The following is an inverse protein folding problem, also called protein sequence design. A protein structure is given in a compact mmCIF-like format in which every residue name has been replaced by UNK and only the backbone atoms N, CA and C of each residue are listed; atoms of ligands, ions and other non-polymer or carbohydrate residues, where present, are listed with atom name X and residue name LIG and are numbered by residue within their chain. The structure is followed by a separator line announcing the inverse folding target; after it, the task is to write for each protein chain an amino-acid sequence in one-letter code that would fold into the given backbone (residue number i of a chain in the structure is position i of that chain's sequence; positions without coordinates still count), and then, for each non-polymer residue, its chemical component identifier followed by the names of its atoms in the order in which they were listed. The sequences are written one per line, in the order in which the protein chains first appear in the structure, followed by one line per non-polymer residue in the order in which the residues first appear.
data_IF_712454405816
#
_entry.id   IF_712454405816
#
_cell.length_a   1.000
_cell.length_b   1.000
_cell.length_c   1.000
_cell.angle_alpha   90.00
_cell.angle_beta   90.00
_cell.angle_gamma   90.00
#
_symmetry.space_group_name_H-M   'P 1'
#
loop_
_entity.id
_entity.type
_entity.pdbx_description
1 polymer ?
#
# COMPACT_ATOMS: atom_id res chain seq x y z
N UNK A 1 16.75 -27.08 -2.77
CA UNK A 1 15.63 -27.18 -3.63
C UNK A 1 15.25 -26.51 -2.59
N UNK A 2 14.95 -26.35 -1.40
CA UNK A 2 14.12 -25.44 -0.46
C UNK A 2 14.32 -23.48 -0.87
N UNK A 3 15.72 -23.30 -1.28
CA UNK A 3 15.90 -22.13 -1.80
C UNK A 3 15.57 -21.85 -3.14
N UNK A 4 15.01 -22.59 -3.72
CA UNK A 4 14.57 -21.90 -5.24
C UNK A 4 12.72 -21.20 -5.02
N UNK A 5 11.96 -21.59 -3.96
CA UNK A 5 10.81 -21.68 -3.87
C UNK A 5 10.63 -20.76 -2.75
N UNK A 6 11.08 -20.02 -2.26
CA UNK A 6 11.00 -19.10 -0.74
C UNK A 6 12.51 -18.44 -0.72
N UNK A 7 12.90 -17.01 -1.82
CA UNK A 7 14.18 -16.87 -1.45
C UNK A 7 14.28 -15.49 -0.04
N UNK A 8 13.10 -15.30 0.34
CA UNK A 8 13.48 -15.02 2.00
C UNK A 8 13.78 -15.74 2.44
N UNK A 9 13.37 -16.91 2.74
CA UNK A 9 13.99 -18.15 3.74
C UNK A 9 15.66 -18.30 3.77
N UNK A 10 15.85 -18.39 2.59
CA UNK A 10 17.36 -18.21 2.06
C UNK A 10 18.29 -17.25 2.58
N UNK A 11 17.57 -15.98 2.23
CA UNK A 11 18.30 -14.79 3.02
C UNK A 11 18.55 -14.78 4.35
N UNK A 12 17.38 -15.08 5.31
CA UNK A 12 17.46 -15.33 6.85
C UNK A 12 18.62 -16.37 7.06
N UNK A 13 18.39 -17.33 6.60
CA UNK A 13 19.55 -18.68 6.78
C UNK A 13 21.12 -17.96 6.28
N UNK A 14 20.98 -17.67 5.50
CA UNK A 14 22.34 -17.09 4.83
C UNK A 14 22.95 -16.22 6.05
N UNK A 15 21.90 -15.10 6.07
CA UNK A 15 22.25 -14.00 6.87
C UNK A 15 22.66 -14.31 8.55
N UNK A 16 21.81 -15.22 8.87
CA UNK A 16 21.48 -15.85 10.18
C UNK A 16 22.97 -16.83 10.34
N UNK A 17 23.73 -17.26 9.63
CA UNK A 17 24.44 -18.54 9.19
C UNK A 17 26.11 -17.66 9.51
N UNK A 18 25.95 -16.45 8.75
CA UNK A 18 27.42 -15.28 8.70
C UNK A 18 27.22 -14.98 9.92
N UNK A 19 26.21 -14.42 10.44
CA UNK A 19 26.32 -13.60 11.91
C UNK A 19 26.83 -14.32 13.15
N UNK A 20 26.71 -16.00 12.65
CA UNK A 20 26.82 -16.88 14.13
C UNK A 20 28.12 -16.78 13.39
N UNK A 21 28.65 -17.20 12.77
CA UNK A 21 30.24 -17.67 12.08
C UNK A 21 31.12 -16.24 12.41
N UNK A 22 30.87 -15.29 12.20
CA UNK A 22 31.23 -13.89 12.94
C UNK A 22 31.32 -13.87 14.60
N UNK A 23 30.35 -14.00 14.89
CA UNK A 23 29.88 -14.38 16.14
C UNK A 23 31.30 -15.42 17.42
N UNK A 24 30.99 -16.79 16.78
CA UNK A 24 32.41 -17.28 16.92
C UNK A 24 33.79 -17.14 16.76
N UNK A 25 33.84 -16.17 15.67
CA UNK A 25 35.10 -15.51 15.03
C UNK A 25 35.84 -14.60 16.65
N UNK A 26 34.30 -14.00 17.13
CA UNK A 26 34.90 -13.20 18.07
C UNK A 26 35.29 -13.77 19.54
N UNK A 27 34.41 -14.48 19.83
CA UNK A 27 34.39 -15.47 20.74
C UNK A 27 36.21 -16.40 20.80
N UNK A 28 36.22 -16.91 19.91
CA UNK A 28 37.18 -17.56 19.90
C UNK A 28 38.88 -16.85 19.66
N UNK A 29 39.16 -16.32 19.38
CA UNK A 29 40.22 -14.68 18.79
C UNK A 29 40.58 -13.78 20.06
N UNK A 30 39.14 -13.62 20.53
CA UNK A 30 39.09 -12.33 21.10
C UNK A 30 39.74 -12.25 22.73
N UNK A 31 39.76 -10.91 23.34
CA UNK A 31 40.31 -10.74 24.63
C UNK A 31 38.58 -11.37 25.34
N UNK A 32 38.62 -11.59 27.27
CA UNK A 32 37.20 -11.49 27.73
C UNK A 32 36.16 -11.04 27.31
N UNK A 33 36.41 -9.22 27.03
CA UNK A 33 35.37 -8.52 26.41
C UNK A 33 34.93 -8.61 25.06
N UNK A 34 35.39 -9.03 23.88
CA UNK A 34 35.47 -9.70 23.10
C UNK A 34 34.65 -10.74 22.60
N UNK A 35 34.73 -12.06 24.07
CA UNK A 35 34.05 -13.05 23.68
C UNK A 35 32.55 -12.84 24.03
N UNK A 36 32.34 -11.92 25.35
CA UNK A 36 31.36 -11.18 25.49
C UNK A 36 30.24 -10.70 24.16
N UNK A 37 31.00 -9.81 23.57
CA UNK A 37 30.26 -9.34 22.28
C UNK A 37 30.14 -10.32 21.44
N UNK A 38 31.06 -11.45 21.48
CA UNK A 38 30.90 -12.71 20.28
C UNK A 38 29.67 -13.33 21.03
N UNK A 39 29.38 -13.37 22.16
CA UNK A 39 28.19 -14.10 22.90
C UNK A 39 27.08 -13.86 22.43
N UNK A 40 26.73 -12.28 22.95
CA UNK A 40 25.51 -11.42 22.28
C UNK A 40 25.45 -11.18 21.37
N UNK A 41 26.46 -11.47 20.03
CA UNK A 41 26.00 -11.62 19.17
C UNK A 41 25.32 -12.53 18.14
N UNK A 42 25.33 -13.88 18.53
CA UNK A 42 24.98 -15.38 18.39
C UNK A 42 23.98 -15.19 19.46
N UNK A 43 23.45 -14.61 20.56
CA UNK A 43 22.45 -14.72 20.97
C UNK A 43 21.45 -14.11 19.98
N UNK A 44 21.77 -12.71 19.96
CA UNK A 44 20.75 -11.62 19.06
C UNK A 44 19.81 -12.08 17.59
N UNK A 45 21.47 -13.08 17.12
CA UNK A 45 21.05 -13.84 15.93
C UNK A 45 20.29 -14.98 15.75
N UNK A 46 20.23 -15.72 16.88
CA UNK A 46 19.46 -16.68 17.26
C UNK A 46 17.59 -15.65 17.26
N UNK A 47 17.23 -14.74 18.47
CA UNK A 47 16.61 -14.03 18.52
C UNK A 47 15.87 -13.62 17.44
N UNK A 48 16.75 -12.75 16.38
CA UNK A 48 16.28 -12.53 15.02
C UNK A 48 15.90 -13.27 14.13
N UNK A 49 16.48 -14.29 14.22
CA UNK A 49 16.13 -15.69 13.34
C UNK A 49 14.38 -16.63 13.64
N UNK A 50 14.28 -16.67 15.09
CA UNK A 50 12.96 -16.98 15.50
C UNK A 50 11.87 -15.80 15.27
N UNK A 51 12.23 -14.50 15.50
CA UNK A 51 11.42 -13.18 15.00
C UNK A 51 11.12 -13.67 13.58
N UNK A 52 11.71 -13.58 12.67
CA UNK A 52 11.76 -14.11 10.96
C UNK A 52 10.89 -15.24 11.27
N UNK A 53 11.13 -16.64 11.57
CA UNK A 53 9.77 -17.45 11.48
C UNK A 53 8.64 -17.02 12.04
N UNK A 54 8.61 -16.32 13.27
CA UNK A 54 7.13 -15.89 13.62
C UNK A 54 6.53 -15.16 12.30
N UNK A 55 7.18 -14.16 11.83
CA UNK A 55 6.89 -12.94 10.50
C UNK A 55 6.71 -13.75 9.79
N UNK A 56 7.60 -14.64 9.54
CA UNK A 56 7.01 -15.91 8.17
C UNK A 56 5.65 -16.19 8.50
N UNK A 57 5.09 -16.90 9.53
CA UNK A 57 4.26 -17.46 9.97
C UNK A 57 2.79 -16.44 9.83
N UNK A 58 2.61 -15.57 10.27
CA UNK A 58 2.08 -13.91 10.53
C UNK A 58 1.98 -13.81 8.90
N UNK A 59 3.04 -13.67 7.81
CA UNK A 59 2.96 -13.72 6.58
C UNK A 59 1.88 -14.59 5.25
N UNK A 60 2.37 -15.90 6.10
CA UNK A 60 1.37 -16.94 5.74
C UNK A 60 0.24 -16.98 6.29
N UNK A 61 -0.31 -16.54 7.10
CA UNK A 61 -1.31 -16.45 7.65
C UNK A 61 -2.03 -14.99 7.80
N UNK A 62 -1.42 -14.03 6.46
CA UNK A 62 -1.80 -12.98 6.49
C UNK A 62 -3.41 -12.99 5.94
N UNK A 63 -3.51 -13.52 5.14
CA UNK A 63 -5.08 -13.95 4.04
C UNK A 63 -6.59 -13.61 5.45
N UNK A 64 -6.05 -14.59 7.04
CA UNK A 64 -6.86 -14.76 8.15
C UNK A 64 -6.87 -13.73 8.83
N UNK A 65 -5.04 -13.17 9.13
CA UNK A 65 -5.30 -12.04 9.92
C UNK A 65 -6.11 -10.35 8.98
N UNK A 66 -6.05 -10.39 7.75
CA UNK A 66 -6.71 -9.19 6.97
C UNK A 66 -8.00 -9.53 7.27
N UNK A 67 -8.62 -10.89 7.19
CA UNK A 67 -9.96 -11.10 7.47
C UNK A 67 -11.03 -10.73 8.74
N UNK A 68 -10.18 -10.73 10.09
CA UNK A 68 -9.76 -10.59 11.36
C UNK A 68 -10.34 -9.07 11.03
N UNK A 69 -9.15 -7.89 10.59
CA UNK A 69 -9.34 -6.57 10.88
C UNK A 69 -10.39 -6.43 9.97
N UNK A 70 -10.83 -7.15 8.88
CA UNK A 70 -11.71 -6.49 7.78
C UNK A 70 -13.38 -6.71 8.66
N UNK A 71 -13.11 -7.72 8.97
CA UNK A 71 -14.58 -8.09 10.38
C UNK A 71 -14.78 -7.08 11.08
N UNK A 72 -13.86 -6.85 11.94
CA UNK A 72 -14.09 -5.95 13.09
C UNK A 72 -13.81 -4.50 12.52
N UNK A 73 -13.92 -4.23 11.39
CA UNK A 73 -13.90 -2.60 10.36
C UNK A 73 -15.18 -2.74 10.32
N UNK A 74 -16.35 -3.91 10.26
CA UNK A 74 -17.84 -4.26 10.30
C UNK A 74 -17.57 -4.06 8.00
N UNK A 75 -16.72 -4.39 7.58
CA UNK A 75 -16.70 -3.95 6.26
C UNK A 75 -16.84 -5.39 5.56
N UNK A 76 -18.49 -5.48 5.50
CA UNK A 76 -19.11 -6.54 4.75
C UNK A 76 -19.19 -6.55 3.47
N UNK A 77 -18.40 -7.74 2.86
CA UNK A 77 -18.38 -7.61 1.74
C UNK A 77 -19.06 -7.96 0.63
N UNK A 78 -20.81 -8.54 1.34
CA UNK A 78 -21.65 -8.53 0.51
C UNK A 78 -22.26 -7.00 0.18
N UNK A 79 -22.04 -5.84 0.44
CA UNK A 79 -22.45 -4.66 -0.55
C UNK A 79 -21.98 -4.02 -1.28
N UNK A 80 -20.66 -4.40 -1.78
CA UNK A 80 -20.12 -4.30 -2.87
C UNK A 80 -20.47 -4.38 -4.17
N UNK A 81 -21.18 -6.60 -4.01
CA UNK A 81 -21.86 -6.55 -5.72
C UNK A 81 -22.72 -5.74 -6.17
N UNK A 82 -23.44 -4.65 -5.40
CA UNK A 82 -24.62 -4.20 -5.79
C UNK A 82 -24.24 -2.78 -6.56
N UNK A 83 -23.00 -2.15 -6.52
CA UNK A 83 -23.15 -0.92 -7.15
C UNK A 83 -21.81 -0.73 -7.62
N UNK A 84 -21.13 -1.39 -8.56
CA UNK A 84 -20.53 -1.74 -9.49
C UNK A 84 -21.11 -1.98 -11.36
N UNK A 85 -21.25 -0.91 -11.78
CA UNK A 85 -21.56 -0.95 -13.01
C UNK A 85 -20.71 -0.48 -13.81
N UNK A 86 -19.03 -0.46 -13.76
CA UNK A 86 -18.56 0.23 -14.86
C UNK A 86 -17.91 -0.89 -15.59
N UNK A 87 -18.39 -0.83 -17.00
CA UNK A 87 -17.34 -1.52 -17.93
C UNK A 87 -16.30 -0.67 -18.34
N UNK A 88 -14.93 -0.97 -18.10
CA UNK A 88 -14.03 -0.47 -19.36
C UNK A 88 -12.93 -1.48 -18.73
N UNK A 89 -12.81 -2.16 -20.31
CA UNK A 89 -11.39 -2.86 -21.05
C UNK A 89 -10.48 -2.06 -21.29
N UNK A 90 -9.46 -1.90 -20.01
CA UNK A 90 -7.86 -1.69 -21.14
C UNK A 90 -7.05 -2.87 -21.53
N UNK A 91 -7.71 -2.77 -22.20
CA UNK A 91 -6.34 -3.39 -23.20
C UNK A 91 -4.98 -3.28 -22.91
N UNK A 92 -4.79 -4.13 -22.05
CA UNK A 92 -3.13 -4.58 -21.75
C UNK A 92 -2.43 -5.79 -22.66
N UNK A 93 -1.50 -5.28 -23.18
CA UNK A 93 -0.49 -5.57 -24.18
C UNK A 93 -0.62 -7.47 -24.41
N UNK A 94 -1.62 -8.24 -23.52
CA UNK A 94 -1.71 -9.52 -23.72
C UNK A 94 -3.24 -10.43 -23.99
N UNK A 95 -4.01 -9.82 -24.95
CA UNK A 95 -5.11 -10.08 -24.77
C UNK A 95 -6.18 -10.78 -24.49
N UNK A 96 -5.72 -10.80 -22.43
CA UNK A 96 -6.69 -11.33 -21.27
C UNK A 96 -7.87 -10.26 -21.14
N UNK A 97 -8.91 -9.57 -21.62
CA UNK A 97 -9.69 -8.94 -21.15
C UNK A 97 -10.03 -9.67 -19.71
N UNK A 98 -9.31 -9.50 -18.85
CA UNK A 98 -10.16 -9.50 -17.08
C UNK A 98 -10.91 -8.15 -16.96
N UNK A 99 -12.56 -8.81 -16.71
CA UNK A 99 -13.26 -8.05 -16.85
C UNK A 99 -12.72 -7.96 -15.03
N UNK A 100 -12.95 -6.17 -14.93
CA UNK A 100 -12.96 -5.35 -13.39
C UNK A 100 -13.43 -6.01 -12.49
N UNK A 101 -15.02 -6.97 -13.06
CA UNK A 101 -16.24 -7.49 -12.24
C UNK A 101 -15.79 -8.62 -11.67
N UNK A 102 -14.82 -9.38 -12.10
CA UNK A 102 -14.14 -10.66 -11.83
C UNK A 102 -13.02 -10.56 -10.68
N UNK A 103 -12.24 -9.63 -11.24
CA UNK A 103 -11.63 -9.04 -9.74
C UNK A 103 -12.01 -8.27 -8.36
N UNK A 104 -13.23 -7.92 -8.58
CA UNK A 104 -13.98 -6.92 -7.65
C UNK A 104 -14.53 -8.13 -7.06
N UNK A 105 -15.31 -9.14 -7.56
CA UNK A 105 -16.41 -10.18 -6.64
C UNK A 105 -15.24 -10.59 -5.51
N UNK A 106 -13.93 -11.03 -5.53
CA UNK A 106 -13.35 -11.54 -4.41
C UNK A 106 -12.37 -10.70 -3.59
N UNK A 107 -12.78 -11.14 -2.62
CA UNK A 107 -11.92 -10.08 -1.65
C UNK A 107 -10.36 -10.22 -1.96
N UNK A 108 -9.77 -8.96 -1.59
CA UNK A 108 -8.54 -8.59 -1.67
C UNK A 108 -7.34 -9.26 -1.02
N UNK A 109 -6.75 -10.07 -1.17
CA UNK A 109 -6.27 -10.90 -0.11
C UNK A 109 -4.65 -10.81 -0.33
N UNK A 110 -4.16 -10.14 -1.39
CA UNK A 110 -2.49 -10.19 -1.32
C UNK A 110 -2.13 -9.06 -2.47
N UNK A 111 -0.73 -8.80 -2.03
CA UNK A 111 -0.54 -7.06 -2.33
C UNK A 111 -0.37 -6.88 -3.52
N UNK A 112 -0.42 -7.59 -4.99
CA UNK A 112 -0.18 -7.61 -6.26
C UNK A 112 -2.06 -7.70 -6.63
N UNK A 113 -2.93 -7.96 -6.11
CA UNK A 113 -4.16 -7.78 -5.83
C UNK A 113 -4.63 -6.56 -5.60
N UNK A 114 -3.79 -5.95 -4.53
CA UNK A 114 -4.07 -4.15 -3.95
C UNK A 114 -3.55 -3.57 -5.17
N UNK A 115 -1.97 -3.94 -5.67
CA UNK A 115 -2.24 -2.72 -6.39
C UNK A 115 -2.47 -2.59 -7.67
N UNK A 116 -3.07 -3.75 -8.35
CA UNK A 116 -4.27 -3.63 -9.39
C UNK A 116 -5.03 -2.66 -9.19
N UNK A 117 -6.11 -3.02 -7.78
CA UNK A 117 -7.09 -1.75 -7.40
C UNK A 117 -6.86 -0.57 -7.53
N UNK A 118 -5.22 -0.44 -6.92
CA UNK A 118 -5.00 1.15 -6.94
C UNK A 118 -4.61 1.21 -7.86
N UNK A 119 -3.75 0.69 -8.96
CA UNK A 119 -3.47 1.05 -10.20
C UNK A 119 -5.02 1.60 -11.23
N UNK A 120 -5.71 0.63 -10.90
CA UNK A 120 -7.51 1.18 -11.79
C UNK A 120 -8.25 2.12 -11.25
N UNK A 121 -8.24 2.66 -10.22
CA UNK A 121 -8.44 3.65 -9.40
C UNK A 121 -7.93 4.80 -10.06
N UNK A 122 -6.24 4.74 -10.03
CA UNK A 122 -5.67 6.05 -10.51
C UNK A 122 -5.77 5.79 -12.24
N UNK A 123 -6.14 5.23 -12.56
CA UNK A 123 -6.14 4.89 -14.43
C UNK A 123 -7.72 6.14 -14.50
N UNK A 124 -8.44 5.36 -13.43
CA UNK A 124 -10.33 6.36 -13.61
C UNK A 124 -10.07 7.91 -13.32
N UNK A 125 -9.59 8.19 -12.51
CA UNK A 125 -8.87 9.39 -12.14
C UNK A 125 -8.11 10.53 -13.17
N UNK A 126 -7.05 9.26 -13.29
CA UNK A 126 -6.36 10.36 -14.58
C UNK A 126 -7.37 10.67 -15.72
N UNK A 127 -8.09 9.72 -16.25
CA UNK A 127 -9.12 9.63 -17.41
C UNK A 127 -10.22 10.60 -17.22
N UNK A 128 -10.79 10.57 -15.84
CA UNK A 128 -12.07 11.86 -16.13
C UNK A 128 -11.28 13.07 -15.62
N UNK A 129 -10.07 13.53 -14.89
CA UNK A 129 -9.40 14.44 -15.16
C UNK A 129 -9.26 15.30 -16.22
N UNK A 130 -8.67 14.27 -17.40
CA UNK A 130 -8.21 14.26 -19.08
C UNK A 130 -9.73 14.82 -19.46
N UNK A 131 -10.71 14.20 -19.42
CA UNK A 131 -12.17 14.45 -19.59
C UNK A 131 -12.50 16.11 -19.25
N UNK A 132 -12.54 16.53 -18.01
CA UNK A 132 -12.74 17.66 -17.46
C UNK A 132 -11.76 18.36 -18.04
N UNK A 133 -10.54 18.11 -18.25
CA UNK A 133 -9.97 19.09 -19.17
C UNK A 133 -9.77 19.53 -20.38
N UNK A 134 -10.48 18.51 -21.18
CA UNK A 134 -10.42 18.43 -22.53
C UNK A 134 -11.88 19.39 -22.76
N UNK A 135 -13.14 19.19 -22.43
CA UNK A 135 -13.94 19.41 -22.06
C UNK A 135 -13.95 21.23 -21.36
N UNK A 136 -13.40 21.25 -20.60
CA UNK A 136 -13.01 23.15 -20.41
C UNK A 136 -12.51 23.78 -21.39
N UNK A 137 -11.77 23.29 -22.10
CA UNK A 137 -10.70 23.92 -23.02
C UNK A 137 -11.27 23.97 -24.27
N UNK A 138 -11.91 23.04 -24.57
CA UNK A 138 -13.33 22.81 -26.02
C UNK A 138 -14.09 23.86 -25.76
N UNK A 139 -14.86 24.10 -24.58
CA UNK A 139 -15.86 24.88 -23.95
C UNK A 139 -15.13 26.89 -23.96
N UNK A 140 -14.44 26.94 -23.29
CA UNK A 140 -13.62 28.24 -23.73
C UNK A 140 -12.68 28.76 -24.92
N UNK A 141 -12.44 27.64 -25.60
CA UNK A 141 -12.21 28.24 -26.89
C UNK A 141 -13.54 28.59 -27.75
N UNK A 142 -14.51 28.46 -27.95
CA UNK A 142 -15.45 28.85 -28.92
C UNK A 142 -16.21 30.02 -28.37
N UNK A 143 -16.05 30.91 -29.17
CA UNK A 143 -16.12 33.39 -28.39
C UNK A 143 -17.77 32.43 -28.04
N UNK A 144 -18.53 31.76 -28.61
CA UNK A 144 -19.91 32.23 -27.84
C UNK A 144 -20.63 31.60 -26.87
N UNK A 145 -19.46 31.02 -26.81
CA UNK A 145 -19.49 29.45 -25.30
C UNK A 145 -18.82 29.61 -24.57
N UNK A 146 -17.62 30.38 -24.33
CA UNK A 146 -16.25 30.69 -23.86
C UNK A 146 -16.98 31.16 -22.29
N UNK A 147 -17.94 31.75 -21.70
CA UNK A 147 -18.51 32.10 -20.74
C UNK A 147 -19.10 30.63 -19.65
N UNK A 148 -19.70 29.76 -20.42
CA UNK A 148 -20.34 28.36 -20.12
C UNK A 148 -18.60 27.88 -19.72
N UNK A 149 -17.58 28.04 -20.11
CA UNK A 149 -16.54 26.71 -19.81
C UNK A 149 -15.41 27.22 -18.69
N UNK A 150 -15.62 29.09 -18.39
CA UNK A 150 -15.51 29.28 -17.38
C UNK A 150 -15.41 29.34 -16.12
N UNK A 151 -17.25 29.30 -16.66
CA UNK A 151 -17.97 28.62 -15.30
C UNK A 151 -18.01 27.10 -14.62
N UNK A 152 -17.68 26.29 -15.70
CA UNK A 152 -17.73 24.93 -16.10
C UNK A 152 -16.25 25.11 -14.81
N UNK A 153 -15.04 25.90 -14.78
CA UNK A 153 -13.50 25.62 -15.15
C UNK A 153 -13.64 26.51 -13.52
N UNK A 154 -14.48 26.96 -12.76
CA UNK A 154 -14.99 27.67 -11.40
C UNK A 154 -15.72 26.47 -10.66
N UNK A 155 -16.35 25.54 -10.90
CA UNK A 155 -17.39 24.76 -10.36
C UNK A 155 -16.37 23.47 -9.96
N UNK A 156 -15.55 23.15 -11.57
CA UNK A 156 -14.85 21.96 -11.48
C UNK A 156 -13.58 21.91 -10.65
N UNK A 157 -13.23 23.19 -9.91
CA UNK A 157 -11.98 23.66 -9.19
C UNK A 157 -11.74 22.71 -8.17
N UNK A 158 -12.98 22.68 -6.99
CA UNK A 158 -12.83 21.77 -5.66
C UNK A 158 -12.90 20.12 -6.34
N UNK A 159 -13.45 19.92 -7.26
CA UNK A 159 -13.16 18.41 -7.63
C UNK A 159 -12.11 18.18 -8.38
N UNK A 160 -11.50 18.84 -8.94
CA UNK A 160 -10.17 19.06 -9.58
C UNK A 160 -8.86 18.49 -8.41
N UNK A 161 -9.07 19.72 -7.65
CA UNK A 161 -7.88 19.96 -6.32
C UNK A 161 -7.88 18.20 -5.42
N UNK A 162 -9.54 18.17 -5.63
CA UNK A 162 -9.02 16.93 -4.93
C UNK A 162 -9.05 15.44 -5.33
N UNK A 163 -9.12 15.60 -6.83
CA UNK A 163 -8.43 14.66 -7.43
C UNK A 163 -7.42 14.35 -7.82
N UNK A 164 -6.49 15.32 -7.94
CA UNK A 164 -4.97 15.47 -7.87
C UNK A 164 -4.42 15.05 -7.08
N UNK A 165 -5.26 15.63 -5.94
CA UNK A 165 -4.44 14.54 -4.08
C UNK A 165 -5.05 13.38 -4.03
N UNK A 166 -5.94 13.10 -4.59
CA UNK A 166 -6.33 11.15 -4.52
C UNK A 166 -5.69 10.34 -5.19
N UNK A 167 -5.24 11.30 -6.92
CA UNK A 167 -4.16 10.66 -7.05
C UNK A 167 -2.83 10.52 -6.95
N UNK A 168 -2.28 11.47 -5.98
CA UNK A 168 -1.21 10.98 -5.20
C UNK A 168 -0.96 10.18 -4.40
N UNK A 169 -2.09 10.48 -3.62
CA UNK A 169 -2.57 9.11 -2.87
C UNK A 169 -2.37 7.95 -3.17
N UNK A 170 -3.26 7.62 -4.36
CA UNK A 170 -3.73 6.80 -4.68
C UNK A 170 -2.06 5.96 -5.43
N UNK A 171 -1.48 6.49 -6.05
CA UNK A 171 -0.03 5.97 -6.64
C UNK A 171 0.58 5.52 -5.40
N UNK A 172 0.59 6.70 -4.11
CA UNK A 172 1.52 5.89 -3.26
C UNK A 172 0.63 4.68 -2.71
N UNK A 173 -0.01 4.57 -2.28
CA UNK A 173 -0.56 2.79 -1.79
C UNK A 173 -0.21 2.19 -3.37
N UNK A 174 -0.40 2.33 -4.58
CA UNK A 174 0.16 1.67 -5.62
C UNK A 174 1.67 1.07 -5.46
N UNK A 175 2.79 1.77 -5.31
CA UNK A 175 3.95 1.82 -4.72
C UNK A 175 4.37 1.09 -3.72
N UNK A 176 3.47 1.22 -2.40
CA UNK A 176 3.34 0.59 -1.18
C UNK A 176 2.94 -0.84 -1.34
N UNK A 177 2.13 -1.27 -2.30
CA UNK A 177 1.69 -1.90 -2.54
C UNK A 177 2.95 -3.62 -3.26
N UNK A 178 3.73 -2.42 -4.32
CA UNK A 178 4.60 -3.48 -4.93
C UNK A 178 6.23 -3.86 -4.09
N UNK A 179 5.83 -3.28 -3.18
CA UNK A 179 7.20 -3.09 -2.22
C UNK A 179 6.42 -4.09 -1.08
N UNK A 180 5.33 -4.34 -0.90
CA UNK A 180 4.39 -5.21 0.13
C UNK A 180 4.73 -6.96 -1.08
N UNK A 181 5.25 -6.64 -2.13
CA UNK A 181 5.07 -8.00 -2.25
C UNK A 181 6.48 -8.89 -2.52
N UNK A 182 7.59 -7.91 -2.09
CA UNK A 182 8.55 -8.53 -1.47
C UNK A 182 8.70 -8.41 0.17
N UNK A 183 7.56 -8.60 0.55
CA UNK A 183 7.71 -8.40 2.03
C UNK A 183 8.23 -9.76 3.04
N UNK A 184 8.80 -10.89 2.42
CA UNK A 184 9.19 -12.46 2.54
C UNK A 184 10.81 -11.91 2.29
N UNK A 185 10.92 -11.37 1.69
CA UNK A 185 12.22 -11.02 1.62
C UNK A 185 12.72 -9.56 2.63
N UNK A 186 12.04 -8.57 2.38
CA UNK A 186 12.44 -7.12 3.66
C UNK A 186 12.33 -8.00 4.78
N UNK A 187 11.39 -8.54 5.56
CA UNK A 187 11.39 -9.26 6.62
C UNK A 187 12.75 -10.20 7.41
N UNK A 188 13.23 -11.14 6.15
CA UNK A 188 14.07 -11.44 5.94
C UNK A 188 15.23 -10.83 6.36
N UNK A 189 15.83 -9.91 5.17
CA UNK A 189 17.14 -9.14 5.20
C UNK A 189 17.14 -8.44 6.67
N UNK A 190 15.91 -7.39 6.76
CA UNK A 190 15.49 -7.08 8.16
C UNK A 190 15.98 -7.94 9.26
N UNK A 191 15.68 -9.46 9.87
CA UNK A 191 15.92 -9.96 10.49
C UNK A 191 17.67 -10.30 10.25
N UNK A 192 18.10 -10.61 9.15
CA UNK A 192 19.62 -10.88 9.44
C UNK A 192 20.45 -9.11 9.59
N UNK A 193 20.24 -8.39 10.02
CA UNK A 193 20.81 -6.99 9.83
C UNK A 193 20.47 -6.66 11.44
N UNK A 194 19.28 -7.24 12.40
CA UNK A 194 19.50 -6.49 13.56
C UNK A 194 20.11 -7.21 14.34
N UNK A 195 21.50 -8.60 13.99
CA UNK A 195 22.51 -8.36 14.97
C UNK A 195 23.44 -7.37 14.73
N UNK A 196 23.47 -6.67 14.14
CA UNK A 196 24.71 -5.95 13.57
C UNK A 196 24.33 -4.49 14.05
N UNK A 197 25.01 -4.49 15.09
CA UNK A 197 24.60 -2.91 16.15
C UNK A 197 25.27 -2.10 15.02
N UNK A 198 25.63 -1.66 13.96
CA UNK A 198 25.89 -0.38 13.26
C UNK A 198 24.26 -0.05 12.70
N UNK A 199 24.02 -1.23 11.85
CA UNK A 199 22.62 -0.83 11.27
C UNK A 199 21.40 -1.55 11.62
N UNK A 200 21.21 -1.90 12.53
CA UNK A 200 20.17 -2.79 13.79
C UNK A 200 19.34 -1.82 13.61
N UNK A 201 18.79 -0.43 13.53
CA UNK A 201 17.61 0.24 13.22
C UNK A 201 17.47 0.24 11.55
N UNK A 202 18.02 0.23 10.84
CA UNK A 202 18.07 -0.30 9.39
C UNK A 202 17.20 -2.04 9.39
N UNK A 203 17.57 -2.98 9.92
CA UNK A 203 16.94 -4.05 10.31
C UNK A 203 15.70 -4.04 10.88
N UNK A 204 15.51 -3.24 11.89
CA UNK A 204 14.38 -3.32 12.77
C UNK A 204 13.14 -2.51 11.24
N UNK A 205 13.59 -1.50 11.01
CA UNK A 205 12.84 -0.85 9.55
C UNK A 205 12.52 -1.72 8.75
N UNK A 206 13.26 -2.56 8.35
CA UNK A 206 13.23 -3.38 7.27
C UNK A 206 11.99 -4.67 7.43
N UNK A 207 12.34 -4.71 8.57
CA UNK A 207 11.80 -5.95 9.58
C UNK A 207 10.14 -5.76 9.37
N UNK A 208 10.06 -4.48 10.09
CA UNK A 208 8.63 -3.84 10.28
C UNK A 208 8.12 -3.67 9.03
N UNK A 209 8.42 -3.13 8.04
CA UNK A 209 8.30 -2.81 6.64
C UNK A 209 7.46 -3.62 5.74
N UNK A 210 8.15 -4.85 6.17
CA UNK A 210 7.92 -6.37 5.28
C UNK A 210 6.48 -7.05 6.20
N UNK A 211 6.46 -6.67 7.04
CA UNK A 211 5.20 -7.26 8.17
C UNK A 211 4.33 -6.81 8.46
N UNK A 212 4.15 -5.27 8.63
CA UNK A 212 3.03 -4.16 8.68
C UNK A 212 2.44 -3.89 7.13
N UNK A 213 3.35 -3.55 5.80
CA UNK A 213 3.17 -2.92 4.69
C UNK A 213 1.62 -3.77 4.34
N UNK A 214 2.53 -5.03 3.72
CA UNK A 214 1.24 -6.31 3.28
C UNK A 214 -0.20 -6.43 3.53
N UNK A 215 0.11 -6.04 4.96
CA UNK A 215 -1.69 -6.21 5.93
C UNK A 215 -2.18 -4.52 5.46
N UNK A 216 -1.88 -3.77 5.62
CA UNK A 216 -1.50 -2.43 5.35
C UNK A 216 -2.33 -2.54 4.15
N UNK A 217 -1.99 -2.48 3.24
CA UNK A 217 -1.97 -2.48 1.44
C UNK A 217 -3.40 -3.08 1.36
N UNK A 218 -3.26 -4.48 1.80
CA UNK A 218 -4.53 -5.20 1.35
C UNK A 218 -5.94 -4.35 2.22
N UNK A 219 -5.95 -4.32 3.33
CA UNK A 219 -6.70 -3.39 4.04
C UNK A 219 -7.21 -2.30 3.40
N UNK A 220 -6.83 -1.22 2.93
CA UNK A 220 -6.62 -0.10 2.68
C UNK A 220 -7.59 -0.48 0.91
N UNK A 221 -7.14 -1.15 0.00
CA UNK A 221 -7.61 -1.75 -0.94
C UNK A 221 -9.06 -1.94 -0.78
N UNK A 222 -9.12 -3.09 0.18
CA UNK A 222 -10.65 -3.58 0.71
C UNK A 222 -11.43 -2.06 1.46
N UNK A 223 -11.23 -1.82 1.82
CA UNK A 223 -11.72 -0.16 2.75
C UNK A 223 -12.44 0.11 0.79
N UNK A 224 -11.51 1.03 0.12
CA UNK A 224 -11.41 1.80 -1.22
C UNK A 224 -12.20 1.15 -1.77
N UNK A 225 -12.31 -0.18 -2.29
CA UNK A 225 -13.45 -1.31 -2.46
C UNK A 225 -15.02 -0.96 -2.17
N UNK A 226 -15.28 -0.85 -0.36
CA UNK A 226 -16.28 -0.76 -0.01
C UNK A 226 -17.00 0.62 0.22
N UNK A 227 -16.11 1.37 -0.47
CA UNK A 227 -16.70 2.93 -0.48
C UNK A 227 -17.12 2.98 -2.03
N UNK A 228 -17.19 2.09 -3.11
CA UNK A 228 -17.33 2.38 -4.41
C UNK A 228 -16.64 3.63 -4.87
N UNK A 229 -15.43 4.07 -4.67
CA UNK A 229 -14.92 4.91 -5.23
C UNK A 229 -14.46 4.96 -6.47
N UNK A 230 -14.94 4.11 -7.20
CA UNK A 230 -14.91 4.34 -8.87
C UNK A 230 -15.59 5.45 -9.64
N UNK A 231 -15.01 6.46 -9.71
CA UNK A 231 -15.46 7.65 -10.29
C UNK A 231 -15.30 7.65 -12.00
N UNK A 232 -16.69 7.64 -12.24
CA UNK A 232 -16.89 7.76 -13.98
C UNK A 232 -17.66 9.17 -14.02
N UNK A 233 -16.68 9.97 -14.73
CA UNK A 233 -17.64 11.42 -15.35
C UNK A 233 -18.54 11.16 -16.81
N UNK A 234 -19.78 11.34 -17.02
CA UNK A 234 -20.38 10.98 -18.15
C UNK A 234 -20.33 12.08 -18.95
N UNK A 235 -19.10 11.91 -20.05
CA UNK A 235 -19.20 13.15 -20.55
C UNK A 235 -20.47 13.52 -21.63
N UNK A 236 -21.73 12.86 -21.65
CA UNK A 236 -22.80 13.33 -22.15
C UNK A 236 -23.87 14.45 -21.68
N UNK A 237 -22.77 13.98 -20.80
CA UNK A 237 -24.23 15.64 -19.21
C UNK A 237 -23.57 16.76 -19.79
N UNK A 238 -22.68 17.31 -20.88
CA UNK A 238 -21.63 18.50 -21.28
C UNK A 238 -23.01 18.84 -22.44
N UNK A 239 -23.60 17.93 -23.10
CA UNK A 239 -24.79 18.57 -24.39
C UNK A 239 -25.55 19.47 -23.94
N UNK A 240 -25.70 19.89 -23.07
CA UNK A 240 -27.00 21.25 -22.68
C UNK A 240 -26.73 21.69 -21.11
N UNK A 241 -27.46 22.56 -21.20
CA UNK A 241 -27.26 23.79 -20.27
C UNK A 241 -27.69 22.95 -18.57
N UNK A 242 -28.77 21.98 -19.14
CA UNK A 242 -29.13 21.89 -17.58
C UNK A 242 -28.34 20.40 -16.87
N UNK A 243 -27.67 19.89 -18.16
CA UNK A 243 -26.67 18.47 -18.02
C UNK A 243 -25.06 19.33 -17.64
N UNK A 244 -24.63 20.88 -18.05
CA UNK A 244 -23.48 21.22 -17.23
C UNK A 244 -24.10 21.76 -16.01
N UNK A 245 -25.19 22.00 -15.47
CA UNK A 245 -25.78 22.32 -14.23
C UNK A 245 -25.57 21.35 -13.10
N UNK A 246 -26.11 19.93 -13.56
CA UNK A 246 -26.34 18.79 -12.90
C UNK A 246 -24.57 17.95 -12.77
N UNK A 247 -23.95 18.52 -13.67
CA UNK A 247 -22.56 17.82 -13.70
C UNK A 247 -21.51 18.53 -12.55
N UNK A 248 -22.13 20.15 -12.45
CA UNK A 248 -21.02 21.02 -11.51
C UNK A 248 -21.68 20.63 -10.10
N UNK A 249 -23.40 20.21 -9.72
CA UNK A 249 -23.73 19.11 -8.46
C UNK A 249 -23.08 17.77 -8.29
N UNK A 250 -22.93 17.17 -9.34
CA UNK A 250 -22.27 15.91 -9.60
C UNK A 250 -20.52 16.26 -9.06
N UNK A 251 -20.09 16.96 -9.75
CA UNK A 251 -18.25 17.13 -9.28
C UNK A 251 -18.33 17.57 -7.73
N UNK A 252 -19.32 18.31 -7.29
CA UNK A 252 -18.97 18.96 -5.53
C UNK A 252 -19.11 17.60 -5.04
N UNK A 253 -20.34 16.89 -5.06
CA UNK A 253 -20.65 15.15 -4.43
C UNK A 253 -19.42 14.45 -4.38
N UNK A 254 -19.00 14.68 -5.94
CA UNK A 254 -17.87 13.29 -5.66
C UNK A 254 -16.53 14.32 -5.24
N UNK A 255 -16.30 15.56 -5.63
CA UNK A 255 -15.24 16.17 -4.94
C UNK A 255 -15.24 15.81 -3.07
N UNK A 256 -16.00 15.90 -2.97
CA UNK A 256 -16.77 15.52 -1.10
C UNK A 256 -16.16 13.97 -0.61
N UNK A 257 -16.51 13.21 -1.52
CA UNK A 257 -16.40 11.76 -1.70
C UNK A 257 -14.82 11.52 -1.83
N UNK A 258 -14.28 12.63 -2.40
CA UNK A 258 -12.78 12.25 -2.26
C UNK A 258 -11.77 13.24 -1.39
N UNK A 259 -12.63 13.62 -0.95
CA UNK A 259 -12.27 14.62 0.41
C UNK A 259 -12.40 13.54 1.31
N UNK A 260 -13.09 12.85 1.85
CA UNK A 260 -13.46 12.11 2.65
C UNK A 260 -12.19 10.88 2.52
N UNK A 261 -12.22 10.54 1.21
CA UNK A 261 -11.07 9.55 0.73
C UNK A 261 -9.31 10.23 1.11
N UNK A 262 -9.84 11.15 0.97
CA UNK A 262 -7.90 11.73 1.12
C UNK A 262 -7.67 11.29 2.61
N UNK A 263 -8.80 12.36 3.41
CA UNK A 263 -8.37 12.42 4.92
C UNK A 263 -8.35 10.89 5.12
N UNK A 264 -9.36 10.12 4.85
CA UNK A 264 -8.84 8.32 5.46
C UNK A 264 -7.79 8.16 5.12
N UNK A 265 -7.29 8.36 3.98
CA UNK A 265 -5.77 7.79 2.78
C UNK A 265 -4.42 8.71 4.41
N UNK A 266 -4.70 10.11 4.40
CA UNK A 266 -3.61 10.52 5.46
C UNK A 266 -3.76 10.19 7.09
N UNK A 267 -4.54 9.88 7.03
CA UNK A 267 -5.14 9.06 8.90
C UNK A 267 -4.53 8.02 8.64
N UNK A 268 -4.86 7.41 8.44
CA UNK A 268 -4.11 5.73 8.20
C UNK A 268 -3.07 5.30 7.38
N UNK A 269 -2.43 6.47 7.11
CA UNK A 269 -0.90 6.34 6.69
C UNK A 269 -0.19 7.10 8.30
N UNK A 270 -0.70 8.20 8.74
CA UNK A 270 0.06 8.67 10.37
C UNK A 270 -0.09 7.65 11.31
N UNK A 271 -1.50 6.37 11.04
CA UNK A 271 -1.22 5.16 12.43
C UNK A 271 -0.10 4.34 11.55
N UNK A 272 -0.23 3.55 10.06
CA UNK A 272 0.94 3.20 9.99
C UNK A 272 2.43 3.17 9.86
N UNK A 273 2.93 4.26 9.44
CA UNK A 273 4.24 5.05 9.90
C UNK A 273 4.67 5.06 11.17
N UNK A 274 3.22 5.45 12.26
CA UNK A 274 3.44 5.20 13.69
C UNK A 274 3.67 3.97 14.36
N UNK A 275 2.90 3.07 13.64
CA UNK A 275 3.17 1.27 13.89
C UNK A 275 4.52 1.26 13.76
N UNK A 276 4.86 1.14 12.16
CA UNK A 276 6.23 1.01 11.47
C UNK A 276 7.32 1.50 12.92
N UNK A 277 7.28 2.93 12.92
CA UNK A 277 8.35 3.49 13.58
C UNK A 277 8.68 2.76 15.20
N UNK A 278 7.32 2.44 15.91
CA UNK A 278 7.33 2.11 17.26
C UNK A 278 7.96 0.37 17.02
N UNK A 279 7.56 -0.37 15.93
CA UNK A 279 7.99 -1.50 15.89
C UNK A 279 9.67 -1.62 15.57
N UNK A 280 10.14 -0.65 14.28
CA UNK A 280 11.11 -0.28 14.41
C UNK A 280 12.14 0.02 15.15
N UNK A 281 11.68 0.66 16.46
CA UNK A 281 12.34 1.32 17.59
C UNK A 281 12.49 0.01 18.32
N UNK A 282 11.05 -0.48 18.89
CA UNK A 282 11.56 -1.78 19.93
C UNK A 282 12.73 -2.82 19.41
N UNK A 283 12.36 -3.30 18.22
CA UNK A 283 13.32 -4.02 17.36
C UNK A 283 14.89 -3.70 17.67
N UNK A 284 14.87 -2.09 17.19
CA UNK A 284 16.84 -1.63 17.55
C UNK A 284 16.56 -1.40 18.88
N UNK A 285 15.92 -2.03 19.57
CA UNK A 285 16.34 -1.46 21.47
C UNK A 285 16.19 -2.70 22.14
N UNK A 286 15.83 -3.63 21.57
CA UNK A 286 15.59 -4.68 22.28
C UNK A 286 17.27 -5.76 22.75
N UNK A 287 18.01 -5.10 21.79
CA UNK A 287 19.38 -5.74 22.12
C UNK A 287 20.17 -4.46 22.82
N UNK A 288 19.58 -3.97 23.16
CA UNK A 288 20.43 -2.76 24.36
C UNK A 288 19.56 -3.79 25.70
N UNK A 289 18.69 -4.19 25.77
CA UNK A 289 18.04 -4.74 27.22
C UNK A 289 18.78 -5.59 27.92
N UNK A 290 19.85 -6.33 26.92
CA UNK A 290 20.32 -7.54 27.26
C UNK A 290 21.87 -7.00 27.64
N UNK A 291 22.52 -6.00 27.57
CA UNK A 291 23.64 -5.18 27.65
C UNK A 291 23.77 -4.83 29.04
N UNK A 292 22.97 -5.24 30.13
CA UNK A 292 22.65 -4.66 31.55
C UNK A 292 22.94 -6.06 32.40
#
# INVERSE_FOLDING_TARGET
MICLDNYGLCIALLGSSLNIIYGYVLMSWGNAMIRRIGETHIFDTLLGFFMYIIALFMLIKQQYLTGIILSGLNLKVESITQHIKVIHCSVTSYGACVTVEEAIKRLITNPGSAALAFSSMANALVNSLTQLYVAEVTLTVLPFISPVGYYLNDISRYFTWQAEWALVNTYMLYYLSIIANYAMQLTALGASLIPIRQVRWIGGFLFSMGLVTPIYVVVMANWLISQGLMISINPSLINDVKGIISLGTNLFSLGSRLEEFNIMVDVSMAIYSSILYGLSKLLGEVGLLIDV
#
